data_IF_945989220188
#
_entry.id   IF_945989220188
#
_cell.length_a   1.000
_cell.length_b   1.000
_cell.length_c   1.000
_cell.angle_alpha   90.00
_cell.angle_beta   90.00
_cell.angle_gamma   90.00
#
_symmetry.space_group_name_H-M   'P 1'
#
loop_
_entity.id
_entity.type
_entity.pdbx_description
1 polymer ?
#
# COMPACT_ATOMS: atom_id res chain seq x y z
N UNK A 1 16.94 19.18 -2.55
CA UNK A 1 15.58 17.67 -1.95
C UNK A 1 15.96 16.69 -2.33
N UNK A 2 15.49 15.69 -1.20
CA UNK A 2 16.39 14.15 -1.82
C UNK A 2 15.20 13.56 -1.97
N UNK A 3 15.52 12.79 -3.44
CA UNK A 3 14.55 11.34 -3.64
C UNK A 3 15.30 10.56 -3.10
N UNK A 4 13.87 9.95 -2.67
CA UNK A 4 14.19 8.54 -1.96
C UNK A 4 14.73 7.63 -3.06
N UNK A 5 14.04 7.38 -4.24
CA UNK A 5 14.05 6.50 -5.45
C UNK A 5 15.62 7.07 -6.31
N UNK A 6 16.18 6.14 -6.85
CA UNK A 6 16.44 6.72 -8.05
C UNK A 6 16.00 5.87 -9.79
N UNK A 7 16.60 6.40 -10.53
CA UNK A 7 16.27 5.93 -12.17
C UNK A 7 16.50 4.35 -12.44
N UNK A 8 15.92 3.65 -12.76
CA UNK A 8 16.00 2.25 -12.80
C UNK A 8 15.68 1.24 -11.69
N UNK A 9 14.94 1.85 -10.38
CA UNK A 9 14.36 1.28 -9.19
C UNK A 9 13.08 0.82 -9.51
N UNK A 10 12.80 -0.56 -9.32
CA UNK A 10 11.40 -0.95 -9.60
C UNK A 10 10.44 -0.85 -7.95
N UNK A 11 10.07 0.31 -8.35
CA UNK A 11 8.34 0.02 -7.29
C UNK A 11 7.09 -0.32 -7.02
N UNK A 12 6.81 -0.74 -6.12
CA UNK A 12 5.17 -0.77 -6.15
C UNK A 12 4.08 0.32 -5.32
N UNK A 13 3.23 0.80 -6.01
CA UNK A 13 2.46 1.41 -5.98
C UNK A 13 0.99 1.72 -4.68
N UNK A 14 1.17 2.32 -3.79
CA UNK A 14 0.13 2.18 -2.09
C UNK A 14 -1.42 2.12 -2.67
N UNK A 15 -1.52 2.67 -4.24
CA UNK A 15 -2.83 3.03 -4.60
C UNK A 15 -2.71 3.30 -5.82
N UNK A 16 -4.06 3.08 -6.74
CA UNK A 16 -3.79 2.93 -8.68
C UNK A 16 -4.06 4.26 -9.12
N UNK A 17 -3.85 4.13 -10.08
CA UNK A 17 -4.05 5.29 -10.94
C UNK A 17 -5.90 5.38 -11.62
N UNK A 18 -6.31 6.57 -12.20
CA UNK A 18 -7.52 7.04 -12.05
C UNK A 18 -8.04 5.68 -13.23
N UNK A 19 -7.69 5.17 -14.27
CA UNK A 19 -7.72 4.49 -15.47
C UNK A 19 -7.19 2.55 -14.77
N UNK A 20 -6.37 2.61 -13.93
CA UNK A 20 -6.11 1.19 -13.90
C UNK A 20 -4.98 1.37 -12.13
N UNK A 21 -5.21 -0.24 -11.74
CA UNK A 21 -5.33 -0.53 -10.05
C UNK A 21 -3.84 -0.60 -9.87
N UNK A 22 -3.60 -0.08 -9.11
CA UNK A 22 -1.70 -0.70 -9.08
C UNK A 22 -1.16 -1.77 -8.85
N UNK A 23 -1.72 -2.28 -9.81
CA UNK A 23 -0.78 -3.49 -9.57
C UNK A 23 0.71 -4.27 -10.83
N UNK A 24 1.52 -4.81 -9.98
CA UNK A 24 2.93 -4.81 -10.03
C UNK A 24 4.13 -4.01 -10.03
N UNK A 25 5.29 -4.32 -10.44
CA UNK A 25 6.02 -3.17 -10.16
C UNK A 25 6.34 -2.36 -11.68
N UNK A 26 6.74 -0.87 -11.24
CA UNK A 26 6.86 0.06 -11.63
C UNK A 26 8.67 0.47 -11.86
N UNK A 27 8.77 0.75 -13.18
CA UNK A 27 10.34 1.35 -13.51
C UNK A 27 10.35 2.92 -12.68
N UNK A 28 11.44 2.99 -12.44
CA UNK A 28 11.54 4.72 -12.19
C UNK A 28 12.26 5.49 -13.38
N UNK A 29 12.14 6.11 -14.50
CA UNK A 29 12.09 6.12 -15.49
C UNK A 29 12.93 7.58 -15.49
N UNK A 30 12.63 8.97 -14.39
CA UNK A 30 13.05 9.69 -14.28
C UNK A 30 12.88 10.29 -12.64
N UNK A 31 13.56 11.14 -12.29
CA UNK A 31 13.54 12.43 -11.29
C UNK A 31 12.80 13.52 -11.98
N UNK A 32 11.78 13.90 -10.67
CA UNK A 32 10.71 15.39 -11.11
C UNK A 32 11.08 15.98 -10.03
N UNK A 33 11.20 17.36 -10.61
CA UNK A 33 10.90 18.39 -9.51
C UNK A 33 10.21 18.25 -8.41
N UNK A 34 9.98 18.57 -7.25
CA UNK A 34 8.75 18.16 -6.14
C UNK A 34 7.75 19.34 -6.40
N UNK A 35 6.51 18.75 -6.22
CA UNK A 35 5.54 19.72 -6.29
C UNK A 35 5.63 21.07 -5.03
N UNK A 36 4.48 21.88 -5.37
CA UNK A 36 4.32 22.92 -4.50
C UNK A 36 4.39 23.06 -3.48
N UNK A 37 4.37 21.59 -2.48
CA UNK A 37 4.22 21.22 -0.78
C UNK A 37 5.77 20.79 -0.87
N UNK A 38 6.61 20.40 -1.48
CA UNK A 38 7.81 20.01 -1.31
C UNK A 38 7.68 18.67 -1.57
N UNK A 39 7.33 18.02 -2.03
CA UNK A 39 7.03 16.60 -2.42
C UNK A 39 7.64 15.84 -3.58
N UNK A 40 8.40 15.15 -3.78
CA UNK A 40 9.39 14.62 -4.53
C UNK A 40 8.65 13.87 -5.69
N UNK A 41 8.81 14.21 -6.84
CA UNK A 41 8.27 13.58 -7.87
C UNK A 41 9.03 12.22 -8.94
N UNK A 42 8.02 11.40 -9.26
CA UNK A 42 8.76 10.55 -9.98
C UNK A 42 8.20 10.29 -10.97
N UNK A 43 8.71 10.05 -12.57
CA UNK A 43 8.04 9.32 -13.52
C UNK A 43 7.81 7.86 -13.65
N UNK A 44 7.31 7.08 -13.76
CA UNK A 44 7.43 5.87 -13.63
C UNK A 44 6.35 5.07 -14.79
N UNK A 45 7.47 4.19 -14.80
CA UNK A 45 6.65 2.91 -16.65
C UNK A 45 6.42 1.49 -16.03
N UNK A 46 4.86 1.48 -16.24
CA UNK A 46 4.50 0.24 -16.12
C UNK A 46 4.71 -0.57 -16.68
N UNK A 47 4.18 -1.91 -16.94
CA UNK A 47 4.27 -3.71 -17.63
C UNK A 47 3.14 -2.89 -19.07
N UNK A 48 2.41 -1.75 -18.86
CA UNK A 48 1.38 -1.42 -20.05
C UNK A 48 1.81 -0.62 -21.01
N UNK A 49 3.96 -0.10 -20.28
CA UNK A 49 4.84 0.48 -21.82
C UNK A 49 3.95 2.25 -21.24
N UNK A 50 3.16 2.18 -20.54
CA UNK A 50 2.43 3.62 -20.05
C UNK A 50 3.58 4.26 -19.18
N UNK A 51 4.00 5.54 -19.22
CA UNK A 51 4.62 6.69 -18.16
C UNK A 51 3.60 7.66 -17.60
N UNK A 52 3.92 7.60 -16.03
CA UNK A 52 3.23 8.03 -15.39
C UNK A 52 3.90 9.13 -14.13
N UNK A 53 3.08 9.86 -13.60
CA UNK A 53 3.87 11.03 -12.76
C UNK A 53 2.88 10.62 -11.51
N UNK A 54 4.35 10.58 -10.70
CA UNK A 54 3.45 10.19 -9.40
C UNK A 54 4.36 10.89 -7.85
N UNK A 55 3.79 11.22 -6.41
CA UNK A 55 4.43 11.38 -5.60
C UNK A 55 5.31 10.30 -4.90
N UNK A 56 6.37 10.90 -4.37
CA UNK A 56 6.70 9.48 -3.20
C UNK A 56 5.86 8.89 -2.09
N UNK A 57 4.54 9.80 -1.75
CA UNK A 57 3.81 9.15 -1.12
C UNK A 57 3.26 7.93 -1.89
N UNK A 58 2.84 7.91 -2.88
CA UNK A 58 1.98 6.81 -4.04
C UNK A 58 3.14 5.60 -3.84
N UNK A 59 4.55 5.90 -3.11
CA UNK A 59 5.56 4.36 -3.40
C UNK A 59 4.70 3.77 -2.30
N UNK A 60 5.04 2.05 -2.11
CA UNK A 60 5.14 1.56 -1.20
C UNK A 60 6.46 1.82 -0.44
N UNK A 61 6.60 1.85 0.16
CA UNK A 61 8.04 1.63 1.33
C UNK A 61 8.33 0.35 1.10
N UNK A 62 9.17 -0.24 0.99
CA UNK A 62 9.95 -2.03 1.82
C UNK A 62 9.86 -1.82 2.84
N UNK A 63 8.95 -1.67 4.04
CA UNK A 63 8.98 -1.54 5.41
C UNK A 63 8.07 -1.63 6.43
N UNK A 64 7.62 -2.88 5.56
CA UNK A 64 6.17 -3.18 6.58
C UNK A 64 6.08 -4.66 5.87
N UNK A 65 6.92 -5.60 6.06
CA UNK A 65 6.74 -7.32 5.81
C UNK A 65 5.05 -7.34 4.95
N UNK A 66 4.85 -6.71 3.95
CA UNK A 66 3.88 -8.48 3.27
C UNK A 66 4.82 -9.01 2.10
N UNK A 67 5.91 -9.86 2.64
CA UNK A 67 6.06 -11.46 3.20
C UNK A 67 4.51 -11.97 4.41
N UNK A 68 4.24 -12.79 3.57
CA UNK A 68 3.17 -13.26 4.27
C UNK A 68 4.05 -14.12 5.27
N UNK A 69 4.88 -13.65 6.22
CA UNK A 69 5.64 -14.59 7.34
C UNK A 69 5.43 -12.75 7.81
N UNK A 70 4.87 -12.08 8.28
CA UNK A 70 4.29 -11.34 9.38
C UNK A 70 3.39 -12.43 10.29
N UNK A 71 3.62 -12.46 11.53
CA UNK A 71 2.88 -12.93 12.96
C UNK A 71 1.15 -12.84 12.33
N UNK A 72 0.25 -13.95 11.67
CA UNK A 72 -0.87 -13.87 11.44
C UNK A 72 -1.37 -12.71 13.01
N UNK A 73 -1.87 -11.62 12.99
CA UNK A 73 -3.08 -11.22 14.23
C UNK A 73 -3.41 -12.39 14.20
N UNK A 74 -2.91 -13.16 15.21
CA UNK A 74 -3.87 -13.99 15.91
C UNK A 74 -5.46 -13.47 16.63
N UNK A 75 -5.99 -13.73 15.69
CA UNK A 75 -7.90 -13.29 16.29
C UNK A 75 -7.46 -13.54 17.33
N UNK A 76 -7.10 -12.31 18.47
CA UNK A 76 -7.33 -13.08 19.93
C UNK A 76 -8.97 -13.79 20.12
N UNK A 77 -8.73 -15.01 20.68
CA UNK A 77 -9.72 -15.27 20.80
C UNK A 77 -10.99 -15.25 21.70
N UNK A 78 -10.43 -14.01 22.49
CA UNK A 78 -11.11 -13.34 23.15
C UNK A 78 -11.07 -11.88 22.40
N UNK A 79 -12.42 -11.79 21.67
CA UNK A 79 -13.52 -10.42 21.49
C UNK A 79 -14.45 -10.47 22.56
N UNK A 80 -14.81 -9.40 23.32
CA UNK A 80 -15.84 -9.21 24.71
C UNK A 80 -16.59 -9.32 23.59
N UNK A 81 -16.78 -8.59 22.57
CA UNK A 81 -18.27 -7.93 21.53
C UNK A 81 -18.58 -9.91 21.15
N UNK A 82 -17.34 -10.63 20.89
CA UNK A 82 -18.34 -11.82 20.13
C UNK A 82 -18.98 -12.61 21.40
N UNK A 83 -18.21 -12.37 22.64
CA UNK A 83 -18.59 -13.56 23.95
C UNK A 83 -20.12 -13.08 24.05
N UNK A 84 -20.02 -11.82 24.35
CA UNK A 84 -21.60 -10.56 24.42
C UNK A 84 -23.16 -11.09 23.52
N UNK A 85 -22.44 -11.63 22.19
CA UNK A 85 -23.55 -12.05 21.03
C UNK A 85 -23.26 -13.09 21.40
N UNK A 86 -22.95 -14.52 21.26
CA UNK A 86 -22.77 -16.09 22.14
C UNK A 86 -23.79 -15.87 22.75
N UNK A 87 -23.66 -15.03 24.43
CA UNK A 87 -24.32 -15.47 25.51
C UNK A 87 -25.90 -14.87 24.90
N UNK A 88 -26.44 -13.67 24.43
CA UNK A 88 -27.44 -13.63 24.33
C UNK A 88 -27.91 -14.65 23.02
N UNK A 89 -27.61 -15.70 22.28
CA UNK A 89 -28.26 -16.31 21.36
C UNK A 89 -28.73 -17.54 22.41
N UNK A 90 -27.76 -17.52 23.58
CA UNK A 90 -28.11 -18.82 23.85
C UNK A 90 -29.19 -18.26 25.55
N UNK A 91 -29.74 -17.49 25.38
CA UNK A 91 -30.94 -16.90 26.29
C UNK A 91 -32.31 -17.08 25.96
N UNK A 92 -32.22 -17.07 24.04
CA UNK A 92 -33.30 -17.25 23.32
C UNK A 92 -34.03 -18.44 23.52
N UNK A 93 -33.16 -19.51 24.26
CA UNK A 93 -34.01 -21.14 23.60
C UNK A 93 -34.22 -21.68 25.47
N UNK A 94 -34.81 -20.83 26.26
CA UNK A 94 -35.75 -21.30 27.39
C UNK A 94 -37.07 -21.50 27.42
#
# INVERSE_FOLDING_TARGET
MIHQFAVGDQVSLAFGFYDQAAVGLYAVTRLLPSRNDGEPQYRVKGSDDRERVIGEAQIERAGGNRTSTGPVRQRSPHNPITEIFNRLRLEEKR
#
